data_IF_800602235085
#
_entry.id   IF_800602235085
#
_cell.length_a   1.000
_cell.length_b   1.000
_cell.length_c   1.000
_cell.angle_alpha   90.00
_cell.angle_beta   90.00
_cell.angle_gamma   90.00
#
_symmetry.space_group_name_H-M   'P 1'
#
loop_
_entity.id
_entity.type
_entity.pdbx_description
1 polymer ?
#
# COMPACT_ATOMS: atom_id res chain seq x y z
N UNK A 1 2.04 7.87 -15.03
CA UNK A 1 1.40 6.54 -14.74
C UNK A 1 3.18 6.22 -14.98
N UNK A 2 3.31 5.49 -15.85
CA UNK A 2 5.00 4.08 -16.04
C UNK A 2 6.03 4.40 -15.37
N UNK A 3 6.52 6.07 -15.56
CA UNK A 3 7.56 6.60 -14.84
C UNK A 3 7.77 6.67 -13.58
N UNK A 4 6.64 6.85 -12.83
CA UNK A 4 6.56 6.62 -11.56
C UNK A 4 6.87 5.15 -10.54
N UNK A 5 6.26 4.04 -11.53
CA UNK A 5 6.74 2.84 -10.96
C UNK A 5 8.68 2.69 -11.31
N UNK A 6 8.84 2.59 -12.37
CA UNK A 6 10.24 2.81 -12.47
C UNK A 6 11.03 4.00 -11.91
N UNK A 7 10.40 5.17 -11.31
CA UNK A 7 11.35 5.95 -10.28
C UNK A 7 11.34 4.52 -9.08
N UNK A 8 10.38 4.65 -8.17
CA UNK A 8 10.23 3.42 -7.25
C UNK A 8 10.81 2.14 -7.24
N UNK A 9 11.26 1.47 -8.46
CA UNK A 9 12.03 -0.05 -8.74
C UNK A 9 13.50 0.63 -8.57
N UNK A 10 13.74 1.91 -9.18
CA UNK A 10 15.49 2.23 -9.50
C UNK A 10 15.56 2.39 -8.19
N UNK A 11 15.06 2.75 -6.65
CA UNK A 11 15.30 3.07 -5.45
C UNK A 11 15.83 2.02 -4.83
N UNK A 12 15.18 0.99 -5.51
CA UNK A 12 15.96 -0.34 -5.15
C UNK A 12 17.11 -1.19 -5.94
N UNK A 13 17.32 -0.74 -7.03
CA UNK A 13 18.40 -0.93 -7.58
C UNK A 13 18.72 -2.25 -8.18
N UNK A 14 19.97 -2.90 -8.22
CA UNK A 14 20.11 -4.04 -8.26
C UNK A 14 19.25 -5.07 -7.59
N UNK A 15 18.28 -4.70 -6.24
CA UNK A 15 17.63 -5.54 -5.46
C UNK A 15 15.74 -5.32 -5.99
N UNK A 16 15.64 -4.36 -7.55
CA UNK A 16 14.20 -3.85 -7.94
C UNK A 16 13.09 -5.15 -8.08
N UNK A 17 13.90 -6.07 -8.64
CA UNK A 17 13.13 -7.26 -8.41
C UNK A 17 12.35 -7.96 -7.10
N UNK A 18 12.67 -7.35 -6.21
CA UNK A 18 12.23 -7.88 -5.15
C UNK A 18 11.07 -6.99 -4.66
N UNK A 19 10.38 -5.82 -5.58
CA UNK A 19 9.05 -5.18 -5.60
C UNK A 19 8.09 -6.23 -5.85
N UNK A 20 7.00 -6.90 -5.14
CA UNK A 20 6.09 -7.96 -5.58
C UNK A 20 4.82 -7.52 -5.77
N UNK A 21 4.52 -6.31 -5.41
CA UNK A 21 3.03 -5.77 -5.14
C UNK A 21 3.19 -4.45 -4.95
N UNK A 22 2.05 -3.49 -6.30
CA UNK A 22 1.90 -2.18 -6.35
C UNK A 22 0.72 -1.51 -5.35
N UNK A 23 0.39 -1.04 -4.71
CA UNK A 23 -0.82 -0.66 -4.03
C UNK A 23 -0.92 0.92 -4.29
N UNK A 24 -2.50 1.43 -4.55
CA UNK A 24 -2.65 2.81 -5.38
C UNK A 24 -4.14 2.95 -4.86
N UNK A 25 -4.76 3.77 -5.37
CA UNK A 25 -5.99 4.29 -5.10
C UNK A 25 -6.55 3.90 -6.95
N UNK A 26 -7.93 3.99 -6.65
CA UNK A 26 -8.70 3.72 -8.21
C UNK A 26 -7.79 4.68 -9.22
N UNK A 27 -7.78 5.72 -9.11
CA UNK A 27 -7.58 6.95 -9.76
C UNK A 27 -6.42 6.97 -10.15
N UNK A 28 -5.47 6.23 -9.69
CA UNK A 28 -3.79 5.97 -9.96
C UNK A 28 -3.94 5.05 -10.92
N UNK A 29 -4.53 3.98 -10.60
CA UNK A 29 -4.57 2.98 -11.64
C UNK A 29 -5.03 2.97 -12.80
N UNK A 30 -6.45 3.82 -12.98
CA UNK A 30 -6.73 4.09 -14.30
C UNK A 30 -5.65 5.19 -15.09
N UNK A 31 -5.21 5.95 -14.53
CA UNK A 31 -4.45 7.37 -15.12
C UNK A 31 -3.18 5.98 -15.43
N UNK A 32 -2.41 5.41 -15.34
CA UNK A 32 -1.62 4.30 -15.48
C UNK A 32 -1.93 3.27 -16.80
N UNK A 33 -3.15 2.93 -16.26
CA UNK A 33 -3.88 2.25 -17.71
C UNK A 33 -4.43 3.07 -18.62
N UNK A 34 -4.56 4.68 -18.82
CA UNK A 34 -4.99 5.66 -19.53
C UNK A 34 -3.81 5.77 -20.38
N UNK A 35 -2.56 6.35 -19.43
CA UNK A 35 -1.11 6.53 -20.08
C UNK A 35 -0.69 5.37 -21.05
N UNK A 36 -0.97 4.08 -20.13
CA UNK A 36 -0.32 3.23 -21.44
C UNK A 36 -1.33 2.52 -22.73
N UNK A 37 -2.30 3.06 -22.47
CA UNK A 37 -3.02 2.80 -23.93
C UNK A 37 -2.92 3.94 -25.10
N UNK A 38 -2.80 5.30 -24.30
CA UNK A 38 -2.72 6.25 -25.11
C UNK A 38 -1.50 6.69 -25.71
N UNK A 39 0.13 6.10 -25.01
CA UNK A 39 1.28 6.55 -25.55
C UNK A 39 1.13 4.71 -26.14
N UNK A 40 0.73 3.92 -26.75
CA UNK A 40 0.57 2.64 -27.57
C UNK A 40 -0.02 3.49 -28.60
N UNK A 41 -0.99 4.39 -29.07
CA UNK A 41 -1.56 4.42 -29.94
C UNK A 41 -0.47 5.32 -31.60
N UNK A 42 0.53 6.07 -30.56
CA UNK A 42 1.41 7.33 -30.68
C UNK A 42 2.79 6.50 -32.09
N UNK A 43 2.08 4.83 -32.03
CA UNK A 43 3.18 4.34 -33.11
C UNK A 43 2.87 4.49 -34.52
N UNK A 44 3.61 5.52 -35.02
CA UNK A 44 3.23 5.77 -36.59
C UNK A 44 4.70 4.18 -37.20
N UNK A 45 4.03 3.81 -37.69
CA UNK A 45 5.22 2.83 -38.75
C UNK A 45 5.12 1.12 -38.09
N UNK A 46 4.47 0.19 -38.95
CA UNK A 46 4.84 -1.46 -39.09
C UNK A 46 4.23 -1.77 -37.57
N UNK A 47 2.92 -2.34 -37.89
CA UNK A 47 2.73 -3.90 -37.10
C UNK A 47 3.63 -4.06 -35.95
N UNK A 48 3.10 -3.82 -34.82
CA UNK A 48 3.70 -4.59 -33.52
C UNK A 48 2.72 -5.72 -32.68
N UNK A 49 3.52 -7.29 -33.01
CA UNK A 49 2.71 -8.04 -31.96
C UNK A 49 2.42 -7.18 -30.64
N UNK A 50 1.35 -7.63 -30.17
CA UNK A 50 0.79 -6.86 -28.67
C UNK A 50 1.00 -8.07 -28.12
N UNK A 51 2.09 -8.60 -27.23
CA UNK A 51 2.41 -9.51 -26.08
C UNK A 51 1.86 -8.83 -24.41
N UNK A 52 1.07 -8.63 -24.00
CA UNK A 52 0.38 -8.21 -22.86
C UNK A 52 0.60 -7.63 -22.02
N UNK A 53 -0.24 -6.99 -21.44
CA UNK A 53 -0.63 -5.81 -20.61
C UNK A 53 0.67 -4.92 -19.95
N UNK A 54 0.88 -3.80 -20.05
CA UNK A 54 2.31 -3.52 -19.49
C UNK A 54 2.17 -1.83 -18.95
N UNK A 55 1.07 -2.30 -18.05
CA UNK A 55 1.05 -0.79 -17.46
C UNK A 55 1.42 -1.19 -15.99
N UNK A 56 1.78 -2.35 -15.63
CA UNK A 56 2.38 -2.17 -13.89
C UNK A 56 3.97 -3.27 -13.78
N UNK A 57 4.04 -3.19 -15.30
CA UNK A 57 5.60 -4.06 -15.57
C UNK A 57 5.53 -5.12 -15.02
N UNK A 58 4.34 -6.54 -15.49
CA UNK A 58 3.80 -7.61 -15.23
C UNK A 58 3.92 -8.07 -13.52
N UNK A 59 3.98 -6.75 -12.18
CA UNK A 59 3.31 -6.86 -11.15
C UNK A 59 2.15 -6.96 -10.62
N UNK A 60 1.48 -7.96 -10.01
CA UNK A 60 0.24 -7.93 -9.34
C UNK A 60 -0.35 -6.21 -9.01
N UNK A 61 -1.43 -5.65 -9.01
CA UNK A 61 -1.71 -4.48 -8.01
C UNK A 61 -2.93 -4.38 -7.20
N UNK A 62 -2.69 -4.25 -6.08
CA UNK A 62 -3.99 -4.09 -5.33
C UNK A 62 -4.48 -2.29 -5.43
N UNK A 63 -5.81 -2.52 -5.67
CA UNK A 63 -6.66 -1.69 -5.57
C UNK A 63 -7.40 -0.54 -4.34
N UNK A 64 -7.19 0.02 -3.80
CA UNK A 64 -8.14 0.56 -2.71
C UNK A 64 -7.97 1.44 -2.05
N UNK A 65 -9.16 2.33 -2.04
CA UNK A 65 -9.64 3.64 -0.97
C UNK A 65 -8.61 4.39 -0.03
N UNK A 66 -7.98 3.21 0.44
CA UNK A 66 -7.07 3.23 2.07
C UNK A 66 -5.91 4.28 1.23
N UNK A 67 -5.50 4.14 0.44
CA UNK A 67 -4.19 5.35 0.24
C UNK A 67 -4.83 6.06 -0.61
N UNK A 68 -3.86 7.39 0.12
CA UNK A 68 -4.27 8.83 -0.88
C UNK A 68 -4.00 9.04 -1.65
N UNK A 69 -4.53 10.36 -2.43
CA UNK A 69 -4.20 10.35 -4.06
C UNK A 69 -3.04 10.82 -4.19
N UNK A 70 -2.87 10.55 -5.15
CA UNK A 70 -1.24 10.71 -5.97
C UNK A 70 -0.61 9.98 -5.36
N UNK A 71 -0.66 8.96 -4.46
CA UNK A 71 0.14 7.82 -3.59
C UNK A 71 0.23 6.98 -4.05
N UNK A 72 1.64 6.08 -4.08
CA UNK A 72 1.53 4.50 -4.54
C UNK A 72 2.52 3.86 -3.93
N UNK A 73 2.04 2.70 -3.40
CA UNK A 73 3.15 1.98 -3.02
C UNK A 73 4.17 0.47 -3.54
N UNK A 74 5.32 0.40 -3.59
CA UNK A 74 5.91 -0.45 -3.99
C UNK A 74 6.60 -1.31 -2.78
N UNK A 75 5.75 -2.77 -2.53
CA UNK A 75 6.01 -3.64 -1.37
C UNK A 75 6.42 -4.58 -1.68
N UNK A 76 7.50 -5.23 -0.82
CA UNK A 76 8.25 -6.49 -0.97
C UNK A 76 7.40 -7.57 -0.45
N UNK A 77 7.60 -8.94 -0.38
CA UNK A 77 7.04 -10.01 -0.20
C UNK A 77 7.02 -9.91 1.32
N UNK A 78 6.22 -9.78 2.31
CA UNK A 78 6.28 -9.81 4.02
C UNK A 78 6.51 -8.52 4.57
N UNK A 79 6.27 -7.65 3.39
CA UNK A 79 6.46 -6.01 3.81
C UNK A 79 5.97 -5.69 5.60
N UNK A 80 4.41 -5.99 5.40
CA UNK A 80 3.55 -6.20 6.83
C UNK A 80 3.37 -7.54 6.74
N UNK A 81 3.31 -8.36 8.29
CA UNK A 81 2.37 -9.09 8.42
C UNK A 81 1.41 -8.82 9.33
N UNK A 82 0.35 -9.28 10.15
CA UNK A 82 -0.36 -9.24 10.86
C UNK A 82 -0.58 -10.53 11.68
N UNK A 83 -0.49 -10.95 12.87
CA UNK A 83 -0.68 -11.75 13.54
C UNK A 83 -1.62 -11.38 14.54
N UNK A 84 -3.04 -12.07 14.27
CA UNK A 84 -3.95 -12.61 14.95
C UNK A 84 -3.64 -13.46 16.03
N UNK A 85 -3.54 -13.53 17.83
CA UNK A 85 -3.39 -14.47 18.38
C UNK A 85 -4.62 -14.43 19.38
N UNK A 86 -5.37 -13.79 18.98
CA UNK A 86 -6.45 -14.37 19.82
C UNK A 86 -7.87 -14.00 19.09
N UNK A 87 -8.88 -14.83 19.03
CA UNK A 87 -9.72 -14.59 18.77
C UNK A 87 -10.74 -13.08 19.27
N UNK A 88 -11.33 -12.25 18.99
CA UNK A 88 -11.55 -11.42 18.84
C UNK A 88 -12.90 -11.59 19.74
N UNK A 89 -13.70 -10.27 20.56
CA UNK A 89 -14.57 -10.32 21.58
C UNK A 89 -15.71 -9.80 20.92
N UNK A 90 -16.96 -10.74 20.77
CA UNK A 90 -18.05 -10.38 20.44
C UNK A 90 -19.36 -9.97 21.74
N UNK A 91 -19.41 -8.58 21.61
CA UNK A 91 -20.68 -8.11 22.55
C UNK A 91 -21.90 -7.28 21.53
N UNK A 92 -23.47 -8.06 22.15
CA UNK A 92 -24.40 -7.56 21.63
C UNK A 92 -24.70 -6.84 23.14
N UNK A 93 -24.99 -5.53 23.25
CA UNK A 93 -26.26 -4.77 24.00
C UNK A 93 -27.36 -4.06 23.55
N UNK A 94 -28.69 -4.11 24.25
CA UNK A 94 -29.36 -3.56 23.95
C UNK A 94 -29.42 -1.62 24.26
N UNK A 95 -29.55 -1.02 22.74
CA UNK A 95 -29.61 0.48 23.32
C UNK A 95 -30.80 1.07 23.20
N UNK A 96 -31.00 1.87 24.27
CA UNK A 96 -31.80 1.42 24.93
C UNK A 96 -32.51 3.42 25.12
N UNK A 97 -32.02 4.18 23.90
CA UNK A 97 -32.07 5.38 24.11
C UNK A 97 -32.93 6.10 22.80
N UNK A 98 -33.47 4.77 22.38
CA UNK A 98 -33.63 5.13 21.00
C UNK A 98 -35.60 4.83 20.93
N UNK A 99 -36.16 5.12 20.32
CA UNK A 99 -37.73 5.44 20.19
C UNK A 99 -37.84 3.92 19.13
N UNK A 100 -37.19 3.40 18.62
CA UNK A 100 -37.57 1.60 18.43
C UNK A 100 -36.04 1.00 19.11
N UNK A 101 -37.02 -0.44 19.19
CA UNK A 101 -35.80 -1.15 19.70
C UNK A 101 -34.26 -1.53 18.92
N UNK A 102 -33.51 -1.50 19.42
CA UNK A 102 -32.57 -1.71 18.44
C UNK A 102 -31.12 -2.50 19.42
N UNK A 103 -30.01 -3.03 18.97
CA UNK A 103 -29.11 -3.96 19.42
C UNK A 103 -27.79 -3.37 18.86
N UNK A 104 -27.05 -2.90 19.74
CA UNK A 104 -25.84 -2.68 19.66
C UNK A 104 -24.87 -3.64 19.43
N UNK A 105 -23.84 -4.31 18.37
CA UNK A 105 -22.98 -5.32 18.34
C UNK A 105 -21.68 -4.55 18.78
N UNK A 106 -20.81 -5.31 18.83
CA UNK A 106 -19.22 -4.32 18.89
C UNK A 106 -18.27 -5.98 18.59
N UNK A 107 -17.57 -5.53 18.11
CA UNK A 107 -16.22 -6.60 17.80
C UNK A 107 -14.72 -6.01 18.66
N UNK A 108 -13.98 -6.56 19.33
CA UNK A 108 -12.54 -5.34 20.05
C UNK A 108 -11.91 -7.09 19.62
N UNK A 109 -10.61 -6.68 19.21
CA UNK A 109 -9.56 -7.86 18.90
C UNK A 109 -8.21 -7.04 19.42
N UNK A 110 -7.03 -8.40 19.28
CA UNK A 110 -5.88 -8.06 19.78
C UNK A 110 -5.04 -8.34 17.96
N UNK A 111 -4.06 -7.46 17.72
CA UNK A 111 -3.20 -8.00 16.50
C UNK A 111 -1.70 -7.51 17.30
N UNK A 112 -0.56 -8.53 16.73
CA UNK A 112 0.72 -8.41 16.42
C UNK A 112 1.19 -7.43 15.13
N UNK A 113 1.33 -6.51 14.66
CA UNK A 113 2.23 -6.31 13.72
C UNK A 113 3.55 -6.11 13.16
N UNK A 114 4.08 -6.61 12.29
CA UNK A 114 5.72 -6.64 12.09
C UNK A 114 5.61 -6.33 10.81
N UNK A 115 6.99 -5.20 10.50
CA UNK A 115 7.47 -4.71 9.52
C UNK A 115 8.61 -4.97 8.91
N UNK A 116 8.99 -5.41 8.11
CA UNK A 116 10.02 -5.98 7.26
C UNK A 116 11.20 -4.58 7.72
N UNK A 117 12.01 -4.96 8.60
CA UNK A 117 13.23 -4.11 8.42
C UNK A 117 13.44 -3.29 9.83
N UNK A 118 12.23 -3.40 10.65
CA UNK A 118 11.57 -2.43 11.46
C UNK A 118 11.63 -3.35 12.30
N UNK A 119 11.62 -3.03 13.91
CA UNK A 119 10.60 -2.82 15.00
C UNK A 119 10.62 -1.74 16.17
N UNK A 120 9.36 -2.54 16.86
CA UNK A 120 8.75 -0.85 17.51
C UNK A 120 9.68 -0.76 18.67
N UNK A 121 9.80 0.24 18.73
CA UNK A 121 10.37 0.94 20.23
C UNK A 121 9.65 0.64 21.12
N UNK A 122 9.58 0.09 22.20
CA UNK A 122 8.77 -0.43 23.05
C UNK A 122 9.05 0.46 24.69
N UNK A 123 9.76 1.15 24.37
CA UNK A 123 9.67 2.66 24.80
C UNK A 123 8.76 3.68 25.19
N UNK A 124 8.00 3.52 24.14
CA UNK A 124 7.15 4.60 23.20
C UNK A 124 5.72 3.82 23.73
N UNK A 125 5.53 2.79 24.46
CA UNK A 125 4.04 1.90 25.06
C UNK A 125 4.04 0.49 24.03
N UNK A 126 3.74 -0.32 24.90
CA UNK A 126 3.57 -1.60 24.17
C UNK A 126 2.29 -1.58 23.29
N UNK A 127 1.35 -1.10 23.48
CA UNK A 127 -0.12 -1.04 22.87
C UNK A 127 -0.46 0.66 22.35
N UNK A 128 0.45 0.95 20.89
CA UNK A 128 0.42 2.10 20.43
C UNK A 128 -0.91 2.13 19.58
N UNK A 129 -1.28 3.35 19.79
CA UNK A 129 -2.41 4.45 18.76
C UNK A 129 -2.22 4.59 17.46
N UNK A 130 -2.93 4.57 16.71
CA UNK A 130 -2.89 5.25 15.46
C UNK A 130 -1.69 6.14 15.35
N UNK A 131 -1.73 7.40 16.12
CA UNK A 131 -1.07 8.32 15.95
C UNK A 131 0.99 7.58 16.63
N UNK A 132 1.02 6.96 17.11
CA UNK A 132 2.10 6.39 17.94
C UNK A 132 2.46 5.92 16.67
N UNK A 133 1.59 4.58 16.34
CA UNK A 133 2.12 4.14 15.43
C UNK A 133 2.79 4.74 13.71
N UNK A 134 1.95 5.91 13.34
CA UNK A 134 2.33 6.62 12.22
C UNK A 134 3.60 7.35 12.26
N UNK A 135 3.94 7.58 13.32
CA UNK A 135 5.33 8.15 14.06
C UNK A 135 6.59 7.81 13.32
N UNK A 136 7.09 7.70 12.44
CA UNK A 136 8.15 6.92 12.26
C UNK A 136 9.37 7.20 13.30
N UNK A 137 9.54 7.88 14.09
CA UNK A 137 10.17 8.47 15.50
C UNK A 137 10.37 6.79 15.95
N UNK A 138 9.17 6.12 16.41
CA UNK A 138 9.11 4.99 17.05
C UNK A 138 9.41 3.43 16.61
N UNK A 139 9.79 3.77 15.58
CA UNK A 139 10.12 2.71 14.66
C UNK A 139 11.67 2.80 14.73
N UNK A 140 12.27 1.33 15.25
CA UNK A 140 13.86 1.19 15.05
C UNK A 140 14.04 0.52 13.68
N UNK A 141 14.93 1.07 12.73
CA UNK A 141 15.50 0.50 11.47
C UNK A 141 16.55 -0.65 12.12
N UNK A 142 16.47 -1.97 11.44
CA UNK A 142 17.67 -2.59 11.83
C UNK A 142 18.72 -3.29 10.46
N UNK A 143 17.53 -3.07 9.33
CA UNK A 143 18.51 -2.90 7.75
C UNK A 143 19.19 -1.78 7.85
N UNK A 144 20.25 -2.59 7.07
CA UNK A 144 21.81 -1.21 6.88
C UNK A 144 21.32 -0.82 5.72
N UNK A 145 20.05 -1.09 5.11
CA UNK A 145 19.88 -0.61 3.31
C UNK A 145 18.50 -0.33 3.49
N UNK A 146 17.88 0.59 2.35
CA UNK A 146 16.48 0.53 2.54
C UNK A 146 15.95 -0.46 1.74
N UNK A 147 16.92 -1.08 0.60
CA UNK A 147 16.85 -2.29 -0.26
C UNK A 147 16.24 -3.54 0.37
N UNK A 148 16.24 -3.67 1.63
CA UNK A 148 15.92 -4.62 2.39
C UNK A 148 15.09 -3.88 3.50
N UNK A 149 14.17 -3.11 3.53
CA UNK A 149 13.16 -2.86 4.53
C UNK A 149 11.61 -3.25 3.57
N UNK A 150 10.52 -2.84 4.05
CA UNK A 150 9.12 -2.74 3.68
C UNK A 150 9.10 -2.86 2.30
N UNK A 151 9.35 -1.62 2.00
CA UNK A 151 9.01 -1.31 -0.11
C UNK A 151 9.38 0.14 0.06
N UNK A 152 9.00 1.31 -0.75
CA UNK A 152 8.49 2.64 -1.42
C UNK A 152 7.69 3.03 -1.43
N UNK A 153 7.35 4.08 -0.93
CA UNK A 153 6.31 5.17 -0.78
C UNK A 153 6.79 5.95 -2.67
N UNK A 154 5.49 5.98 -3.25
CA UNK A 154 5.91 7.05 -4.62
C UNK A 154 5.21 8.00 -4.26
N UNK A 155 5.41 9.45 -4.41
CA UNK A 155 4.80 10.35 -4.86
C UNK A 155 4.53 10.57 -6.32
N UNK A 156 3.23 10.84 -6.43
CA UNK A 156 2.76 10.55 -7.84
C UNK A 156 2.29 12.44 -8.38
N UNK A 157 1.96 13.09 -7.10
CA UNK A 157 1.54 14.62 -6.96
C UNK A 157 2.16 15.83 -8.41
N UNK A 158 3.40 15.15 -8.83
CA UNK A 158 3.78 15.89 -9.94
C UNK A 158 3.07 14.84 -11.55
N UNK A 159 2.55 13.97 -11.62
CA UNK A 159 1.82 13.51 -12.43
C UNK A 159 0.62 13.90 -13.13
N UNK A 160 0.18 14.98 -12.38
CA UNK A 160 -1.33 14.89 -12.73
C UNK A 160 -1.14 15.66 -14.04
N UNK A 161 -1.84 15.14 -15.22
CA UNK A 161 -2.35 15.36 -16.24
C UNK A 161 -3.69 16.30 -16.22
N UNK A 162 -3.45 17.35 -16.17
CA UNK A 162 -5.05 18.20 -16.33
C UNK A 162 -5.72 17.71 -17.54
N UNK A 163 -7.09 17.59 -17.17
CA UNK A 163 -7.97 17.26 -18.44
C UNK A 163 -8.53 18.44 -19.31
#
# INVERSE_FOLDING_TARGET
GRKALTRGMRKFGDKFGRISLWVMNSDTYFDIVDDAITNQIYGESEIVIYGGLPGTLGKPVLVTDAVGDDDAFGLQMGAVTVTESQVPGFRAYDINDEENLAIGMRAEGTFNLDILGYSWDTSKGENPDLTLLGSSANWKKHATSNKMTAGTLLDLSGTTTTG
#
